data_IF_986841005172
#
_entry.id   IF_986841005172
#
_cell.length_a   1.000
_cell.length_b   1.000
_cell.length_c   1.000
_cell.angle_alpha   90.00
_cell.angle_beta   90.00
_cell.angle_gamma   90.00
#
_symmetry.space_group_name_H-M   'P 1'
#
loop_
_entity.id
_entity.type
_entity.pdbx_description
1 polymer ?
#
# COMPACT_ATOMS: atom_id res chain seq x y z
N UNK A 1 -2.99 -23.37 -18.67
CA UNK A 1 -1.29 -24.18 -18.80
C UNK A 1 -0.88 -23.37 -19.20
N UNK A 2 0.19 -22.40 -18.69
CA UNK A 2 1.22 -21.78 -18.85
C UNK A 2 2.58 -22.20 -18.98
N UNK A 3 3.38 -21.21 -19.90
CA UNK A 3 4.37 -22.09 -20.37
C UNK A 3 5.57 -22.29 -19.02
N UNK A 4 5.45 -21.52 -18.15
CA UNK A 4 6.52 -22.21 -16.90
C UNK A 4 5.82 -23.20 -16.16
N UNK A 5 4.60 -23.65 -16.33
CA UNK A 5 4.37 -24.98 -15.37
C UNK A 5 4.47 -26.30 -17.20
N UNK A 6 4.69 -25.91 -18.35
CA UNK A 6 4.75 -26.51 -19.41
C UNK A 6 5.87 -27.39 -19.59
N UNK A 7 6.95 -26.44 -19.18
CA UNK A 7 8.54 -26.39 -19.40
C UNK A 7 8.83 -26.88 -17.63
N UNK A 8 7.57 -27.13 -16.56
CA UNK A 8 8.66 -27.54 -15.18
C UNK A 8 9.12 -26.74 -14.03
N UNK A 9 8.94 -25.22 -14.77
CA UNK A 9 9.93 -24.49 -14.37
C UNK A 9 9.19 -24.10 -12.80
N UNK A 10 7.88 -24.66 -12.59
CA UNK A 10 7.18 -23.82 -11.41
C UNK A 10 8.02 -23.86 -9.93
N UNK A 11 8.60 -25.41 -9.59
CA UNK A 11 9.62 -24.76 -8.23
C UNK A 11 10.77 -24.31 -8.25
N UNK A 12 10.87 -23.82 -9.36
CA UNK A 12 12.36 -23.07 -9.49
C UNK A 12 11.82 -21.45 -9.25
N UNK A 13 10.85 -21.45 -10.01
CA UNK A 13 10.13 -20.10 -9.97
C UNK A 13 9.49 -19.36 -8.68
N UNK A 14 9.16 -20.97 -7.66
CA UNK A 14 8.46 -20.30 -6.65
C UNK A 14 9.87 -20.16 -5.21
N UNK A 15 11.18 -20.55 -6.04
CA UNK A 15 12.15 -20.48 -4.60
C UNK A 15 12.79 -19.71 -5.51
N UNK A 16 12.85 -19.29 -6.11
CA UNK A 16 13.63 -18.17 -6.71
C UNK A 16 12.86 -16.90 -6.06
N UNK A 17 11.94 -16.86 -6.63
CA UNK A 17 10.88 -15.76 -5.93
C UNK A 17 11.16 -15.63 -4.41
N UNK A 18 11.09 -16.70 -3.51
CA UNK A 18 11.00 -16.56 -2.33
C UNK A 18 12.11 -16.13 -1.66
N UNK A 19 13.58 -16.06 -2.32
CA UNK A 19 14.95 -15.63 -2.09
C UNK A 19 14.89 -14.20 -2.65
N UNK A 20 13.41 -13.47 -3.35
CA UNK A 20 13.53 -12.17 -3.21
C UNK A 20 13.94 -11.62 -4.77
N UNK A 21 13.96 -12.16 -5.81
CA UNK A 21 14.55 -12.15 -7.18
C UNK A 21 13.37 -11.86 -7.62
N UNK A 22 13.29 -10.34 -8.41
CA UNK A 22 12.45 -10.04 -9.42
C UNK A 22 12.01 -10.40 -10.61
N UNK A 23 10.90 -10.35 -11.24
CA UNK A 23 10.67 -11.28 -12.34
C UNK A 23 11.50 -11.12 -13.50
N UNK A 24 12.08 -9.81 -13.24
CA UNK A 24 12.68 -9.89 -14.70
C UNK A 24 14.67 -10.56 -14.76
N UNK A 25 15.34 -10.27 -13.53
CA UNK A 25 15.85 -11.27 -13.45
C UNK A 25 15.78 -12.36 -13.29
N UNK A 26 14.49 -13.29 -12.90
CA UNK A 26 14.08 -14.77 -12.98
C UNK A 26 13.89 -14.65 -14.58
N UNK A 27 13.43 -13.90 -15.17
CA UNK A 27 13.45 -14.28 -16.59
C UNK A 27 14.76 -14.37 -17.26
N UNK A 28 15.79 -13.88 -16.84
CA UNK A 28 17.18 -13.54 -17.55
C UNK A 28 17.65 -15.09 -16.64
N UNK A 29 18.35 -15.14 -15.65
CA UNK A 29 18.09 -16.21 -15.03
C UNK A 29 17.51 -17.34 -16.25
N UNK A 30 16.49 -17.70 -16.20
CA UNK A 30 15.84 -18.95 -16.77
C UNK A 30 16.09 -18.92 -18.18
N UNK A 31 16.00 -17.75 -18.99
CA UNK A 31 16.66 -18.13 -20.93
C UNK A 31 18.35 -17.93 -20.59
N UNK A 32 19.25 -17.85 -19.58
CA UNK A 32 20.15 -18.06 -19.84
C UNK A 32 20.82 -18.93 -19.37
N UNK A 33 20.38 -19.95 -18.26
CA UNK A 33 20.62 -21.43 -17.56
C UNK A 33 20.25 -22.19 -18.81
N UNK A 34 21.39 -22.94 -19.09
CA UNK A 34 21.35 -24.01 -20.26
C UNK A 34 20.71 -24.69 -19.57
N UNK A 35 19.49 -25.68 -20.51
CA UNK A 35 18.93 -26.94 -19.97
C UNK A 35 17.63 -27.00 -19.37
N UNK A 36 16.94 -25.63 -18.64
CA UNK A 36 16.11 -25.30 -18.67
C UNK A 36 14.43 -25.20 -19.51
N UNK A 37 15.02 -25.40 -20.77
CA UNK A 37 14.21 -24.71 -21.91
C UNK A 37 14.66 -26.00 -23.14
N UNK A 38 13.77 -26.50 -23.03
CA UNK A 38 14.20 -26.97 -24.62
C UNK A 38 14.37 -25.96 -25.73
N UNK A 39 15.19 -26.44 -26.91
CA UNK A 39 15.63 -25.88 -28.36
C UNK A 39 15.50 -24.40 -27.69
N UNK A 40 16.78 -23.95 -27.19
CA UNK A 40 16.90 -22.29 -27.00
C UNK A 40 15.78 -21.44 -26.61
N UNK A 41 14.02 -21.80 -27.09
CA UNK A 41 12.99 -21.07 -26.42
C UNK A 41 13.30 -20.40 -25.17
N UNK A 42 12.65 -18.87 -25.73
CA UNK A 42 13.14 -17.48 -24.72
C UNK A 42 11.65 -17.68 -24.19
N UNK A 43 11.66 -17.75 -22.56
CA UNK A 43 10.40 -17.37 -22.41
C UNK A 43 10.01 -15.50 -21.76
N UNK A 44 9.15 -15.20 -21.79
CA UNK A 44 8.83 -14.04 -22.36
C UNK A 44 8.48 -13.47 -20.51
N UNK A 45 9.07 -12.14 -20.46
CA UNK A 45 8.71 -11.78 -18.73
C UNK A 45 7.04 -11.20 -18.47
N UNK A 46 6.55 -11.25 -19.62
CA UNK A 46 5.05 -11.41 -19.11
C UNK A 46 4.01 -12.81 -18.72
N UNK A 47 4.67 -14.16 -19.18
CA UNK A 47 4.77 -15.43 -19.06
C UNK A 47 5.30 -15.71 -17.38
N UNK A 48 5.93 -15.12 -17.31
CA UNK A 48 6.29 -15.75 -15.55
C UNK A 48 5.81 -14.52 -14.35
N UNK A 49 5.75 -12.84 -15.23
CA UNK A 49 4.74 -12.27 -14.35
C UNK A 49 3.33 -13.17 -14.34
N UNK A 50 2.74 -13.28 -15.34
CA UNK A 50 1.30 -13.87 -15.39
C UNK A 50 1.29 -15.03 -14.09
N UNK A 51 2.15 -15.94 -14.47
CA UNK A 51 2.43 -17.70 -13.48
C UNK A 51 2.11 -16.72 -11.99
N UNK A 52 3.44 -16.15 -11.92
CA UNK A 52 3.78 -15.16 -10.73
C UNK A 52 2.35 -14.77 -9.60
N UNK A 53 1.81 -13.88 -10.91
CA UNK A 53 0.41 -13.24 -10.18
C UNK A 53 -0.55 -14.28 -9.81
N UNK A 54 -0.89 -15.81 -11.09
CA UNK A 54 -1.88 -16.10 -10.44
C UNK A 54 -1.81 -17.35 -9.46
N UNK A 55 -0.52 -17.24 -9.30
CA UNK A 55 0.14 -18.16 -8.00
C UNK A 55 0.24 -17.67 -6.49
N UNK A 56 -0.14 -16.05 -6.31
CA UNK A 56 0.40 -15.41 -5.65
C UNK A 56 1.98 -15.27 -5.08
N UNK A 57 2.81 -15.33 -6.20
CA UNK A 57 3.97 -15.35 -5.79
C UNK A 57 4.04 -13.47 -6.27
N UNK A 58 3.22 -12.37 -6.40
CA UNK A 58 3.26 -11.37 -6.51
C UNK A 58 3.41 -10.26 -5.79
N UNK A 59 4.81 -9.31 -5.88
CA UNK A 59 5.07 -8.24 -5.16
C UNK A 59 6.05 -8.88 -4.59
N UNK A 60 6.81 -8.06 -3.58
CA UNK A 60 8.03 -8.00 -2.96
C UNK A 60 7.54 -9.37 -1.86
N UNK A 61 7.90 -10.45 -1.98
CA UNK A 61 7.58 -12.14 -1.16
C UNK A 61 8.83 -11.97 -0.37
N UNK A 62 10.05 -11.31 -0.43
CA UNK A 62 10.51 -10.86 1.08
C UNK A 62 9.95 -10.42 2.13
N UNK A 63 9.25 -11.86 2.68
CA UNK A 63 8.92 -11.77 3.88
C UNK A 63 7.73 -11.00 4.14
N UNK A 64 6.34 -11.62 3.58
CA UNK A 64 5.01 -11.83 3.52
C UNK A 64 4.17 -12.42 4.89
N UNK A 65 4.70 -12.35 5.78
CA UNK A 65 4.04 -12.56 7.01
C UNK A 65 2.55 -12.48 6.63
N UNK A 66 1.98 -13.37 6.52
CA UNK A 66 0.73 -13.79 6.46
C UNK A 66 -0.30 -13.18 7.65
N UNK A 67 0.27 -13.04 8.65
CA UNK A 67 -0.15 -12.26 9.81
C UNK A 67 -0.13 -11.28 10.47
N UNK A 68 0.53 -10.05 9.23
CA UNK A 68 0.52 -9.11 9.53
C UNK A 68 -0.69 -8.13 9.43
N UNK A 69 -1.57 -7.46 10.25
CA UNK A 69 -2.37 -6.87 9.81
C UNK A 69 -1.55 -5.61 8.99
N UNK A 70 -2.27 -5.67 8.12
CA UNK A 70 -2.02 -4.33 7.50
C UNK A 70 -2.40 -3.00 7.51
N UNK A 71 -1.10 -2.01 8.09
CA UNK A 71 -1.78 -0.84 8.88
C UNK A 71 -1.68 0.20 7.70
N UNK A 72 -2.80 0.00 7.04
CA UNK A 72 -3.13 0.74 5.88
C UNK A 72 -3.20 2.30 5.79
N UNK A 73 -2.81 3.28 6.99
CA UNK A 73 -2.06 4.45 7.24
C UNK A 73 -0.76 4.67 6.84
N UNK A 74 0.08 3.06 7.01
CA UNK A 74 1.55 3.13 7.00
C UNK A 74 1.51 3.06 5.26
N UNK A 75 0.81 1.99 4.63
CA UNK A 75 0.81 2.00 3.37
C UNK A 75 0.12 2.89 2.26
N UNK A 76 -0.78 3.67 3.05
CA UNK A 76 -0.64 4.96 2.13
C UNK A 76 0.03 6.08 2.61
N UNK A 77 0.54 5.88 3.29
CA UNK A 77 2.05 7.39 3.36
C UNK A 77 3.25 6.29 2.68
N UNK A 78 3.34 5.35 2.95
CA UNK A 78 4.33 4.80 1.56
C UNK A 78 3.96 5.26 0.24
N UNK A 79 3.08 4.67 -0.10
CA UNK A 79 2.24 4.96 -1.78
C UNK A 79 2.55 6.76 -1.88
N UNK A 80 1.98 7.42 -0.56
CA UNK A 80 2.18 8.90 -0.99
C UNK A 80 3.75 9.38 -1.12
N UNK A 81 4.42 8.96 -0.89
CA UNK A 81 5.97 8.72 -0.70
C UNK A 81 6.59 8.30 -2.14
N UNK A 82 6.14 7.30 -2.27
CA UNK A 82 6.93 7.16 -3.89
C UNK A 82 6.07 7.71 -4.99
N UNK A 83 4.74 8.42 -4.54
CA UNK A 83 3.96 9.27 -6.09
C UNK A 83 4.99 10.30 -5.71
N UNK A 84 5.50 10.56 -4.91
CA UNK A 84 6.14 12.33 -4.87
C UNK A 84 7.64 11.47 -5.70
N UNK A 85 8.32 10.96 -5.07
CA UNK A 85 9.33 10.46 -6.02
C UNK A 85 9.47 10.13 -7.19
N UNK A 86 8.40 9.60 -7.66
CA UNK A 86 8.31 9.59 -9.66
C UNK A 86 7.32 10.87 -9.83
N UNK A 87 7.14 11.71 -9.12
CA UNK A 87 6.49 13.21 -9.74
C UNK A 87 7.99 13.80 -9.72
N UNK A 88 8.70 13.52 -8.84
CA UNK A 88 10.18 14.59 -9.16
C UNK A 88 11.00 14.06 -10.22
N UNK A 89 11.17 12.99 -10.42
CA UNK A 89 11.84 11.97 -11.33
C UNK A 89 10.85 12.73 -13.05
N UNK A 90 10.06 12.53 -12.63
CA UNK A 90 9.32 12.77 -14.01
C UNK A 90 9.45 15.07 -14.58
N UNK A 91 9.12 15.45 -13.09
CA UNK A 91 9.62 17.06 -13.45
C UNK A 91 11.45 17.11 -13.47
N UNK A 92 11.72 16.46 -13.50
CA UNK A 92 13.46 16.35 -13.95
C UNK A 92 13.78 15.78 -15.32
N UNK A 93 13.06 14.87 -15.57
CA UNK A 93 12.77 14.32 -16.80
C UNK A 93 12.63 15.73 -18.43
N UNK A 94 11.37 16.15 -17.19
CA UNK A 94 10.84 17.15 -18.25
C UNK A 94 11.54 18.50 -19.24
N UNK A 95 12.28 18.70 -17.49
CA UNK A 95 13.14 19.92 -17.73
C UNK A 95 14.45 19.38 -18.90
N UNK A 96 14.73 18.24 -18.84
CA UNK A 96 15.61 17.69 -19.58
C UNK A 96 15.45 17.94 -21.01
N UNK A 97 14.01 17.54 -21.04
CA UNK A 97 13.25 17.20 -22.32
C UNK A 97 13.18 18.59 -23.07
N UNK A 98 12.72 19.92 -22.01
CA UNK A 98 12.30 21.48 -22.42
C UNK A 98 14.02 21.73 -22.78
N UNK A 99 15.17 21.32 -22.49
CA UNK A 99 16.32 22.18 -22.76
C UNK A 99 16.63 21.13 -24.71
N UNK A 100 16.32 19.88 -24.83
CA UNK A 100 16.39 18.88 -25.89
C UNK A 100 14.93 19.96 -27.26
N UNK A 101 14.00 20.52 -26.61
CA UNK A 101 13.31 21.12 -27.70
C UNK A 101 13.97 22.44 -28.33
N UNK A 102 14.71 23.01 -27.49
CA UNK A 102 15.11 24.05 -28.47
C UNK A 102 16.45 23.70 -28.91
N UNK A 103 16.89 22.32 -29.33
CA UNK A 103 17.95 21.57 -30.46
C UNK A 103 16.71 20.83 -31.26
N UNK A 104 15.55 21.38 -31.33
CA UNK A 104 14.61 20.47 -32.51
C UNK A 104 14.63 19.07 -32.35
N UNK A 105 15.37 18.29 -31.32
CA UNK A 105 15.49 16.58 -31.06
C UNK A 105 14.37 15.99 -30.38
N UNK A 106 13.04 16.87 -29.65
CA UNK A 106 12.53 16.30 -28.87
C UNK A 106 11.15 15.37 -29.94
N UNK A 107 10.42 14.28 -29.51
CA UNK A 107 9.45 13.57 -30.16
C UNK A 107 8.35 14.15 -29.17
N UNK A 108 7.11 14.87 -29.64
CA UNK A 108 6.13 15.13 -28.72
C UNK A 108 5.07 14.21 -28.47
N UNK A 109 5.17 12.74 -29.07
CA UNK A 109 4.51 11.68 -28.46
C UNK A 109 5.12 11.38 -27.29
N UNK A 110 6.91 11.61 -26.60
CA UNK A 110 7.04 10.81 -25.20
C UNK A 110 6.49 11.81 -24.36
N UNK A 111 6.73 13.40 -24.99
CA UNK A 111 6.22 14.57 -24.00
C UNK A 111 4.58 14.60 -23.24
N UNK A 112 3.52 13.95 -24.37
CA UNK A 112 2.70 13.80 -23.87
C UNK A 112 2.63 12.54 -23.27
N UNK A 113 3.42 11.51 -23.39
CA UNK A 113 3.06 10.70 -22.54
C UNK A 113 3.67 10.52 -20.94
N UNK A 114 4.41 12.12 -20.80
CA UNK A 114 4.92 12.61 -19.53
C UNK A 114 4.20 12.73 -18.89
N UNK A 115 3.06 14.10 -19.97
CA UNK A 115 2.03 14.80 -19.07
C UNK A 115 1.04 14.09 -18.78
N UNK A 116 0.89 13.18 -19.40
CA UNK A 116 -0.71 12.32 -19.00
C UNK A 116 0.29 11.34 -17.44
N UNK A 117 1.33 11.03 -17.76
CA UNK A 117 1.69 10.52 -16.37
C UNK A 117 1.92 11.37 -15.14
N UNK A 118 2.13 12.39 -15.54
CA UNK A 118 2.30 13.41 -14.49
C UNK A 118 0.87 13.61 -13.67
N UNK A 119 0.31 14.11 -14.52
CA UNK A 119 -1.22 14.43 -14.27
C UNK A 119 -2.31 13.20 -13.36
N UNK A 120 -1.83 12.14 -13.86
CA UNK A 120 -2.52 10.68 -13.19
C UNK A 120 -1.54 11.03 -12.06
N UNK A 121 -0.56 10.87 -11.69
CA UNK A 121 -0.22 10.46 -10.59
C UNK A 121 -0.12 11.92 -9.86
N UNK A 122 -0.52 13.00 -10.01
CA UNK A 122 -0.66 14.52 -9.62
C UNK A 122 -2.27 14.11 -8.73
N UNK A 123 -3.23 13.31 -9.54
CA UNK A 123 -4.77 13.16 -8.98
C UNK A 123 -4.26 11.75 -8.31
N UNK A 124 -3.50 11.10 -8.66
CA UNK A 124 -3.57 10.04 -7.57
C UNK A 124 -3.29 10.07 -5.82
N UNK A 125 -2.03 11.36 -6.15
CA UNK A 125 -1.49 12.02 -4.89
C UNK A 125 -2.81 12.84 -4.22
N UNK A 126 -3.48 13.18 -4.65
CA UNK A 126 -4.28 14.32 -4.29
C UNK A 126 -5.60 13.50 -3.53
N UNK A 127 -5.61 12.23 -3.93
CA UNK A 127 -6.96 11.31 -3.33
C UNK A 127 -5.67 10.65 -2.13
N UNK A 128 -5.10 9.71 -1.87
CA UNK A 128 -4.01 9.73 -1.21
C UNK A 128 -3.96 10.82 -0.13
N UNK A 129 -3.34 11.95 -0.17
CA UNK A 129 -3.29 13.06 1.17
C UNK A 129 -4.90 13.07 1.42
N UNK A 130 -5.86 13.13 0.75
CA UNK A 130 -7.27 13.14 1.32
C UNK A 130 -7.76 12.11 2.34
N UNK A 131 -7.18 11.01 2.01
CA UNK A 131 -7.67 9.33 2.74
C UNK A 131 -6.63 9.41 3.52
N UNK A 132 -5.45 10.46 3.83
CA UNK A 132 -4.54 10.44 5.02
C UNK A 132 -5.14 10.89 6.27
N UNK A 133 -6.05 12.56 5.47
CA UNK A 133 -6.36 13.39 6.02
C UNK A 133 -7.28 12.91 7.13
N UNK A 134 -8.54 12.00 6.49
CA UNK A 134 -9.37 11.68 6.64
C UNK A 134 -9.20 10.48 8.34
N UNK A 135 -8.47 9.71 7.32
CA UNK A 135 -7.76 8.65 8.57
C UNK A 135 -7.06 9.20 9.88
N UNK A 136 -5.94 10.22 9.92
CA UNK A 136 -5.91 11.29 10.44
C UNK A 136 -7.35 12.13 11.72
N UNK A 137 -7.98 12.91 10.65
CA UNK A 137 -8.86 13.53 11.68
C UNK A 137 -9.74 12.40 12.23
N UNK A 138 -10.01 11.22 12.16
CA UNK A 138 -10.74 9.95 13.02
C UNK A 138 -10.32 9.75 13.77
N UNK A 139 -8.69 9.57 13.88
CA UNK A 139 -7.78 9.15 15.14
C UNK A 139 -7.72 10.40 16.32
N UNK A 140 -7.55 11.48 15.57
CA UNK A 140 -7.39 13.10 16.46
C UNK A 140 -8.65 13.15 17.27
N UNK A 141 -9.86 12.87 16.64
CA UNK A 141 -11.35 12.85 17.74
C UNK A 141 -11.76 11.47 18.58
N UNK A 142 -11.02 10.17 17.92
CA UNK A 142 -10.96 9.17 18.98
C UNK A 142 -10.18 9.46 20.27
N UNK A 143 -8.73 10.23 19.84
CA UNK A 143 -7.78 11.14 21.17
C UNK A 143 -8.40 11.59 22.03
N UNK A 144 -9.15 12.84 21.55
CA UNK A 144 -9.86 13.71 21.63
C UNK A 144 -11.48 13.50 22.69
N UNK A 145 -11.93 12.56 22.36
CA UNK A 145 -13.19 12.02 22.85
C UNK A 145 -12.38 11.38 24.26
N UNK A 146 -11.59 10.37 24.33
CA UNK A 146 -10.64 9.68 25.10
C UNK A 146 -10.57 10.41 26.26
N UNK A 147 -9.61 11.47 25.77
CA UNK A 147 -9.32 12.67 26.64
C UNK A 147 -10.32 13.48 27.48
N UNK A 148 -11.22 13.56 26.57
CA UNK A 148 -12.43 14.07 27.76
C UNK A 148 -13.18 13.05 28.42
N UNK A 149 -13.27 12.12 28.01
CA UNK A 149 -13.99 10.94 29.05
C UNK A 149 -12.98 10.51 30.20
N UNK A 150 -11.69 10.26 30.00
CA UNK A 150 -10.75 10.14 30.71
C UNK A 150 -10.64 11.70 31.88
N UNK A 151 -11.00 13.07 31.13
CA UNK A 151 -10.54 13.65 32.15
C UNK A 151 -12.26 13.83 33.22
N UNK A 152 -12.66 13.55 32.30
CA UNK A 152 -14.65 13.69 33.71
C UNK A 152 -14.22 12.60 34.54
N UNK A 153 -13.93 11.19 33.82
CA UNK A 153 -13.80 10.09 35.17
C UNK A 153 -13.10 10.87 36.04
N UNK A 154 -12.22 11.05 36.13
CA UNK A 154 -11.12 11.19 36.42
C UNK A 154 -11.52 12.31 38.06
N UNK A 155 -12.29 13.35 37.17
CA UNK A 155 -13.20 14.47 38.28
C UNK A 155 -14.28 13.65 38.82
N UNK A 156 -14.91 12.72 38.10
CA UNK A 156 -16.16 12.23 38.60
C UNK A 156 -15.18 10.97 40.02
N UNK A 157 -14.25 10.39 39.97
CA UNK A 157 -13.80 9.52 40.70
C UNK A 157 -13.35 10.31 42.41
N UNK A 158 -13.16 11.92 42.58
CA UNK A 158 -12.87 12.71 43.28
C UNK A 158 -14.00 12.63 44.31
N UNK A 159 -15.15 12.65 43.80
CA UNK A 159 -16.47 13.32 44.23
C UNK A 159 -17.27 11.91 44.68
N UNK A 160 -16.98 10.55 44.43
CA UNK A 160 -17.69 9.51 45.13
C UNK A 160 -16.89 8.42 45.44
N UNK A 161 -17.37 7.67 45.94
CA UNK A 161 -16.99 6.54 46.57
C UNK A 161 -16.77 5.29 45.28
N UNK A 162 -15.52 4.49 45.89
CA UNK A 162 -14.79 3.27 44.76
C UNK A 162 -15.89 2.44 44.11
N UNK A 163 -16.46 2.41 45.09
CA UNK A 163 -18.17 1.36 44.79
C UNK A 163 -18.96 2.07 44.09
N UNK A 164 -19.55 3.41 44.28
CA UNK A 164 -19.99 4.11 43.33
C UNK A 164 -19.32 4.62 41.65
N UNK A 165 -18.00 4.48 42.10
CA UNK A 165 -17.27 4.65 40.53
C UNK A 165 -17.68 3.31 39.74
N UNK A 166 -17.37 2.11 40.77
CA UNK A 166 -17.61 1.08 39.18
C UNK A 166 -18.86 1.12 38.92
N UNK A 167 -19.74 1.00 39.58
CA UNK A 167 -21.37 1.26 39.74
C UNK A 167 -21.92 2.34 38.14
N UNK A 168 -21.18 3.34 38.61
CA UNK A 168 -21.18 4.63 37.03
C UNK A 168 -20.63 3.81 35.47
N UNK A 169 -19.71 2.91 36.26
CA UNK A 169 -18.86 2.86 34.97
C UNK A 169 -19.46 1.65 34.05
N UNK A 170 -20.08 1.25 34.85
CA UNK A 170 -21.30 -0.21 33.97
C UNK A 170 -22.76 0.44 33.61
N UNK A 171 -22.96 0.82 34.43
CA UNK A 171 -24.41 1.82 33.57
C UNK A 171 -23.75 2.78 32.45
N UNK A 172 -22.41 3.37 32.59
CA UNK A 172 -21.78 3.90 31.15
C UNK A 172 -21.92 2.68 29.86
N UNK A 173 -20.72 1.66 30.56
CA UNK A 173 -21.19 0.67 29.27
C UNK A 173 -22.59 0.12 29.12
N UNK A 174 -23.51 0.25 29.38
CA UNK A 174 -24.74 -0.68 29.42
C UNK A 174 -25.41 0.46 28.77
N UNK A 175 -25.50 1.72 28.45
CA UNK A 175 -26.43 2.95 28.39
C UNK A 175 -25.80 2.47 26.82
N UNK A 176 -27.50 2.44 25.95
CA UNK A 176 -27.38 2.36 24.74
C UNK A 176 -27.31 3.77 23.80
N UNK A 177 -27.22 4.78 24.09
CA UNK A 177 -27.09 6.26 23.54
C UNK A 177 -25.57 6.34 23.28
N UNK A 178 -24.82 5.90 24.02
CA UNK A 178 -23.30 6.11 24.40
C UNK A 178 -22.75 4.94 23.70
N UNK A 179 -23.99 4.04 23.94
CA UNK A 179 -22.88 2.87 22.72
C UNK A 179 -23.30 2.70 21.39
N UNK A 180 -24.39 4.11 21.19
CA UNK A 180 -24.31 4.44 19.68
C UNK A 180 -23.43 5.26 19.15
N UNK A 181 -23.58 6.46 20.34
CA UNK A 181 -22.41 7.58 19.86
C UNK A 181 -20.98 7.15 19.50
N UNK A 182 -20.71 6.20 20.60
CA UNK A 182 -19.56 5.62 20.22
C UNK A 182 -19.14 4.92 18.91
N UNK A 183 -20.65 4.61 18.34
CA UNK A 183 -20.41 3.02 17.06
C UNK A 183 -19.95 4.31 15.73
N UNK A 184 -20.83 5.50 15.93
CA UNK A 184 -21.11 6.93 14.66
C UNK A 184 -19.00 7.12 15.00
N UNK A 185 -18.83 7.47 15.63
CA UNK A 185 -17.46 7.71 15.97
C UNK A 185 -16.64 6.69 15.25
N UNK A 186 -16.88 5.23 15.72
CA UNK A 186 -16.04 3.68 15.84
C UNK A 186 -17.05 2.92 15.15
N UNK A 187 -17.00 3.19 13.53
CA UNK A 187 -18.04 1.94 13.08
C UNK A 187 -16.75 0.73 12.58
N UNK A 188 -15.74 0.21 13.16
CA UNK A 188 -14.53 -0.59 12.97
C UNK A 188 -14.02 -1.22 14.12
N UNK A 189 -14.77 -1.02 15.48
CA UNK A 189 -14.13 -1.83 16.42
C UNK A 189 -15.21 -2.34 17.35
N UNK A 190 -16.29 -3.05 17.05
CA UNK A 190 -17.43 -3.57 17.60
C UNK A 190 -17.78 -4.87 16.41
#
# INVERSE_FOLDING_TARGET
MTLVEQYNLTNLVREKRMQGMSYRELTDYINNTKGLIPNNYKISHNSIARYCRDHGLGGDVSEQSNDEAVNVYRENCKSLHDINTALDIISVQLDEMNKQVGKGSVNVKDLSVMINSLDKLTLRRQTLTASIGEMQEKVYKYETISRIIGTVMAKVSVWITPEQYEELKDMLRQDPILCEALREVAPSNI
#
